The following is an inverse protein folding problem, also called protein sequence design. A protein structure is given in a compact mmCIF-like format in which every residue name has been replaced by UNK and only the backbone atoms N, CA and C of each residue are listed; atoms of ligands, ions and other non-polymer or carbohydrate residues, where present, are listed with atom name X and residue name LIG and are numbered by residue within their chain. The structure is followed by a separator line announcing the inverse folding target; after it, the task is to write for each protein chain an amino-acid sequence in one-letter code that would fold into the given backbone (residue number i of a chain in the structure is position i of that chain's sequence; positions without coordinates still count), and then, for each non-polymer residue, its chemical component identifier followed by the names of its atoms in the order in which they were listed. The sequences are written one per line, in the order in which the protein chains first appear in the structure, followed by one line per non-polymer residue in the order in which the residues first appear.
data_IF_817589843316
#
_entry.id   IF_817589843316
#
_cell.length_a   1.000
_cell.length_b   1.000
_cell.length_c   1.000
_cell.angle_alpha   90.00
_cell.angle_beta   90.00
_cell.angle_gamma   90.00
#
_symmetry.space_group_name_H-M   'P 1'
#
loop_
_entity.id
_entity.type
_entity.pdbx_description
1 polymer ?
#
# COMPACT_ATOMS: atom_id res chain seq x y z
N UNK A 1 -0.67 13.11 17.18
CA UNK A 1 1.21 11.95 15.77
C UNK A 1 0.08 11.60 15.03
N UNK A 2 0.28 11.43 13.47
CA UNK A 2 -0.56 11.41 13.08
C UNK A 2 0.11 10.81 11.53
N UNK A 3 -0.61 10.37 10.34
CA UNK A 3 -0.64 10.17 9.58
C UNK A 3 -0.09 11.03 8.69
N UNK A 4 0.88 11.51 8.18
CA UNK A 4 0.92 12.76 7.35
C UNK A 4 0.93 12.68 5.78
N UNK A 5 0.34 13.11 4.81
CA UNK A 5 0.08 12.68 3.34
C UNK A 5 1.21 12.73 2.98
N UNK A 6 2.51 13.09 3.06
CA UNK A 6 3.75 12.91 2.61
C UNK A 6 3.99 11.62 2.80
N UNK A 7 4.24 10.82 3.57
CA UNK A 7 4.55 9.37 3.95
C UNK A 7 3.47 8.40 2.98
N UNK A 8 2.22 8.79 3.23
CA UNK A 8 1.34 8.18 2.84
C UNK A 8 1.36 6.65 2.07
N UNK A 9 1.27 5.53 2.42
CA UNK A 9 1.03 4.15 1.74
C UNK A 9 0.29 3.84 0.79
N UNK A 10 -0.49 4.83 0.28
CA UNK A 10 -1.63 4.70 -0.56
C UNK A 10 -2.02 2.66 -1.02
N UNK A 11 -3.23 2.55 -1.82
CA UNK A 11 -3.19 0.98 -2.24
C UNK A 11 -2.25 1.07 -3.67
N UNK A 12 -2.09 1.78 -4.05
CA UNK A 12 -0.99 1.81 -5.16
C UNK A 12 0.57 1.64 -4.38
N UNK A 13 1.24 2.18 -3.30
CA UNK A 13 1.89 1.94 -3.06
C UNK A 13 2.73 0.29 -2.45
N UNK A 14 1.14 -0.59 -1.82
CA UNK A 14 1.31 -1.13 -1.30
C UNK A 14 1.19 -2.55 -2.63
N UNK A 15 0.58 -2.04 -3.55
CA UNK A 15 0.61 -2.88 -4.94
C UNK A 15 2.33 -2.72 -5.45
N UNK A 16 2.86 -1.80 -5.43
CA UNK A 16 3.88 -1.59 -6.03
C UNK A 16 5.01 -1.43 -5.21
N UNK A 17 4.99 -2.16 -3.84
CA UNK A 17 5.80 -2.17 -2.96
C UNK A 17 7.31 -2.46 -3.25
N UNK A 18 8.04 -1.27 -2.56
CA UNK A 18 9.62 -0.81 -3.39
C UNK A 18 10.58 -2.11 -2.38
N UNK A 19 10.27 -2.45 -1.25
CA UNK A 19 10.74 -3.43 -0.27
C UNK A 19 10.87 -4.95 -1.02
N UNK A 20 9.47 -5.12 -1.40
CA UNK A 20 9.00 -6.44 -1.68
C UNK A 20 9.53 -6.63 -3.21
N UNK A 21 9.87 -5.38 -4.22
CA UNK A 21 10.68 -5.63 -5.51
C UNK A 21 12.35 -5.78 -5.03
N UNK A 22 12.61 -5.09 -4.22
CA UNK A 22 14.27 -5.48 -3.91
C UNK A 22 14.35 -6.73 -3.55
N UNK A 23 13.66 -7.22 -2.26
CA UNK A 23 14.51 -8.61 -1.78
C UNK A 23 13.96 -9.51 -3.18
N UNK A 24 12.92 -9.68 -4.01
CA UNK A 24 13.26 -10.85 -5.02
C UNK A 24 14.10 -10.92 -5.95
N UNK A 25 14.39 -9.19 -5.91
CA UNK A 25 15.48 -9.36 -7.26
C UNK A 25 17.12 -10.20 -6.12
N UNK A 26 17.19 -10.08 -5.13
CA UNK A 26 18.38 -11.41 -4.45
C UNK A 26 18.01 -12.70 -3.89
N UNK A 27 18.44 -13.49 -5.23
CA UNK A 27 18.47 -15.22 -5.39
C UNK A 27 19.18 -15.50 -4.47
N UNK A 28 20.05 -15.05 -3.57
CA UNK A 28 21.11 -15.33 -2.57
C UNK A 28 19.67 -15.17 -0.80
N UNK A 29 18.23 -15.06 -0.92
CA UNK A 29 17.44 -15.07 0.02
C UNK A 29 16.43 -15.77 -0.27
N UNK A 30 15.86 -16.29 0.90
CA UNK A 30 14.20 -17.14 1.09
C UNK A 30 13.27 -16.03 1.25
N UNK A 31 12.53 -15.22 0.49
CA UNK A 31 11.19 -14.38 0.78
C UNK A 31 10.13 -15.09 1.54
N UNK A 32 10.30 -15.30 2.60
CA UNK A 32 9.46 -16.15 3.69
C UNK A 32 7.69 -15.23 3.30
N UNK A 33 7.61 -14.55 3.18
CA UNK A 33 6.81 -13.66 3.82
C UNK A 33 6.13 -12.43 4.08
N UNK A 34 5.43 -11.39 3.67
CA UNK A 34 5.07 -10.26 4.69
C UNK A 34 3.79 -10.24 6.15
N UNK A 35 4.13 -9.78 6.74
CA UNK A 35 3.62 -9.74 8.32
C UNK A 35 3.13 -8.30 8.30
N UNK A 36 1.74 -7.84 8.10
CA UNK A 36 0.84 -7.03 7.84
C UNK A 36 0.65 -5.97 9.29
N UNK A 37 1.01 -5.91 9.82
CA UNK A 37 0.57 -5.52 11.61
C UNK A 37 -0.23 -4.05 11.50
N UNK A 38 -1.01 -3.83 12.46
CA UNK A 38 -2.07 -2.69 12.43
C UNK A 38 -1.24 -1.61 13.75
N UNK A 39 -1.26 -0.54 13.49
CA UNK A 39 -1.08 0.87 14.81
C UNK A 39 -2.06 0.77 15.32
N UNK A 40 -2.14 0.37 16.80
CA UNK A 40 -3.20 0.93 18.02
C UNK A 40 -3.32 2.07 18.36
N UNK A 41 -3.97 3.06 18.92
CA UNK A 41 -4.23 4.26 20.12
C UNK A 41 -3.76 3.27 21.08
N UNK A 42 -4.02 2.52 21.72
CA UNK A 42 -4.06 1.74 22.84
C UNK A 42 -2.90 1.15 22.76
N UNK A 43 -1.57 1.47 23.93
CA UNK A 43 -0.40 1.36 23.98
C UNK A 43 -0.55 0.08 24.71
N UNK A 44 -1.32 -0.99 25.28
CA UNK A 44 -1.17 -1.94 25.54
C UNK A 44 -1.65 -3.15 24.28
N UNK A 45 -2.14 -2.56 23.14
CA UNK A 45 -2.43 -3.46 22.35
C UNK A 45 -1.40 -3.22 20.88
N UNK A 46 -0.56 -2.18 21.21
CA UNK A 46 0.67 -1.93 20.58
C UNK A 46 1.59 -2.94 20.48
N UNK A 47 1.84 -3.47 22.09
CA UNK A 47 2.82 -4.16 22.90
C UNK A 47 2.25 -5.41 22.59
N UNK A 48 0.73 -5.70 22.52
CA UNK A 48 0.35 -7.36 22.13
C UNK A 48 0.48 -7.18 20.67
N UNK A 49 0.31 -6.57 19.84
CA UNK A 49 0.35 -6.75 18.52
C UNK A 49 1.47 -7.13 18.04
N UNK A 50 2.64 -6.71 18.63
CA UNK A 50 4.06 -6.79 18.29
C UNK A 50 4.94 -8.09 18.98
N UNK A 51 4.06 -8.25 20.09
CA UNK A 51 4.49 -9.65 20.43
C UNK A 51 3.91 -11.01 19.68
N UNK A 52 2.81 -10.48 19.21
CA UNK A 52 2.12 -11.52 17.41
C UNK A 52 3.60 -11.78 16.59
N UNK A 53 3.57 -10.41 16.33
CA UNK A 53 4.43 -10.45 14.81
C UNK A 53 6.02 -10.93 15.13
N UNK A 54 6.42 -11.16 16.59
CA UNK A 54 7.25 -11.77 16.99
C UNK A 54 7.71 -13.15 16.85
N UNK A 55 6.48 -13.78 17.52
CA UNK A 55 5.96 -15.22 17.67
C UNK A 55 5.80 -15.42 16.09
N UNK A 56 4.85 -14.94 15.43
CA UNK A 56 4.84 -15.71 13.78
C UNK A 56 6.04 -14.98 13.27
N UNK A 57 7.22 -14.39 13.51
CA UNK A 57 8.50 -13.85 12.81
C UNK A 57 9.30 -15.69 13.11
N UNK A 58 8.66 -16.29 14.21
CA UNK A 58 9.47 -17.57 15.07
C UNK A 58 8.83 -18.50 14.12
N UNK A 59 7.61 -18.34 13.81
CA UNK A 59 7.20 -19.56 13.47
C UNK A 59 7.07 -19.74 11.68
N UNK A 60 7.58 -18.63 11.17
CA UNK A 60 8.02 -18.68 10.19
C UNK A 60 9.53 -18.85 9.64
N UNK A 61 10.25 -19.19 11.13
CA UNK A 61 11.89 -19.19 10.70
C UNK A 61 12.38 -18.15 10.05
N UNK A 62 11.94 -17.09 10.57
CA UNK A 62 12.47 -15.72 9.65
C UNK A 62 14.31 -15.69 10.68
N UNK A 63 14.80 -15.42 9.21
CA UNK A 63 16.92 -15.09 10.20
C UNK A 63 16.65 -13.91 10.00
N UNK A 64 15.98 -12.71 9.64
CA UNK A 64 16.19 -11.02 8.97
C UNK A 64 14.81 -10.49 8.79
N UNK A 65 14.72 -9.21 9.27
CA UNK A 65 13.39 -8.61 9.02
C UNK A 65 13.57 -7.21 8.52
N UNK A 66 12.56 -6.71 7.64
CA UNK A 66 12.62 -5.64 6.99
C UNK A 66 11.30 -4.71 7.79
N UNK A 67 11.48 -4.45 8.48
CA UNK A 67 10.44 -3.39 8.84
C UNK A 67 9.74 -1.82 8.47
N UNK A 68 8.93 -1.93 7.60
CA UNK A 68 8.81 -0.70 6.95
C UNK A 68 7.18 0.03 7.90
N UNK A 69 7.22 1.34 8.12
CA UNK A 69 5.95 2.01 8.67
C UNK A 69 5.43 3.00 8.01
N UNK A 70 4.31 3.03 7.74
CA UNK A 70 3.18 4.07 7.23
C UNK A 70 3.05 5.17 8.50
N UNK A 71 3.81 5.95 8.91
CA UNK A 71 3.06 6.55 10.06
C UNK A 71 4.57 7.48 10.51
N UNK A 72 4.34 8.34 11.65
CA UNK A 72 5.50 8.50 12.38
C UNK A 72 5.11 9.16 13.91
N UNK A 73 6.00 9.61 14.95
CA UNK A 73 5.48 9.96 16.14
C UNK A 73 4.86 8.58 16.72
N UNK A 74 3.72 8.73 17.31
CA UNK A 74 3.16 7.77 18.33
C UNK A 74 2.89 6.23 17.63
N UNK A 75 3.28 6.56 16.27
CA UNK A 75 3.44 5.34 15.46
C UNK A 75 4.62 4.27 15.56
N UNK A 76 5.82 5.02 16.09
CA UNK A 76 7.24 4.84 16.67
C UNK A 76 6.90 3.96 17.41
N UNK A 77 6.25 4.18 18.65
CA UNK A 77 5.70 2.89 19.91
C UNK A 77 5.61 1.71 19.10
N UNK A 78 4.64 1.53 18.18
CA UNK A 78 4.69 -0.09 17.58
C UNK A 78 5.76 -0.32 16.78
N UNK A 79 6.35 0.59 15.68
CA UNK A 79 7.71 0.21 15.00
C UNK A 79 8.59 -0.13 15.93
N UNK A 80 8.97 0.29 17.04
CA UNK A 80 9.87 0.44 18.04
C UNK A 80 9.84 -1.36 19.00
N UNK A 81 8.82 -1.49 19.05
CA UNK A 81 8.35 -2.60 19.85
C UNK A 81 8.36 -3.42 19.17
N UNK A 82 7.88 -3.83 17.52
CA UNK A 82 8.00 -4.76 16.83
C UNK A 82 9.34 -5.15 16.43
N UNK A 83 10.71 -4.32 16.26
CA UNK A 83 11.72 -4.64 16.35
C UNK A 83 12.65 -4.85 17.91
N UNK A 84 11.80 -4.55 18.72
CA UNK A 84 12.35 -5.27 19.58
C UNK A 84 11.82 -6.67 19.91
N UNK A 85 10.64 -6.92 19.67
CA UNK A 85 10.22 -8.77 19.97
C UNK A 85 11.26 -9.29 18.40
N UNK A 86 11.60 -9.00 17.72
CA UNK A 86 11.90 -9.37 16.61
C UNK A 86 13.58 -9.81 17.19
N UNK A 87 14.01 -8.61 18.12
CA UNK A 87 15.33 -8.17 18.35
C UNK A 87 15.64 -9.48 19.85
N UNK A 88 14.35 -9.52 20.57
CA UNK A 88 14.75 -10.63 21.78
C UNK A 88 14.90 -11.68 21.17
N UNK A 89 13.81 -12.36 20.07
CA UNK A 89 14.04 -13.71 19.34
C UNK A 89 15.44 -13.67 18.37
N UNK A 90 16.46 -13.20 18.35
CA UNK A 90 17.81 -13.41 18.05
C UNK A 90 17.41 -12.60 16.22
N UNK A 91 16.61 -12.28 15.55
CA UNK A 91 16.26 -11.78 14.33
C UNK A 91 16.86 -10.57 14.30
N UNK A 92 17.96 -10.59 13.82
CA UNK A 92 18.30 -8.87 13.17
C UNK A 92 17.27 -8.38 12.59
N UNK A 93 16.67 -7.09 12.63
CA UNK A 93 16.15 -6.27 11.69
C UNK A 93 16.78 -4.91 10.85
N UNK A 94 16.15 -4.68 10.02
CA UNK A 94 16.17 -2.98 9.56
C UNK A 94 15.15 -2.05 9.59
N UNK A 95 15.03 -1.51 9.96
CA UNK A 95 14.02 -0.27 10.12
C UNK A 95 13.62 0.55 8.44
N UNK A 96 12.58 0.83 8.44
CA UNK A 96 12.41 1.78 7.08
C UNK A 96 11.71 2.82 7.70
N UNK A 97 11.58 4.09 8.29
CA UNK A 97 10.78 5.10 8.46
C UNK A 97 11.28 6.56 7.90
N UNK A 98 9.66 7.32 8.34
CA UNK A 98 10.26 8.46 8.00
C UNK A 98 10.34 9.19 9.70
N UNK A 99 11.56 9.75 9.73
CA UNK A 99 12.54 10.78 10.66
C UNK A 99 12.17 11.88 10.49
N UNK A 100 13.05 12.66 9.24
CA UNK A 100 13.11 14.05 9.44
C UNK A 100 13.56 14.58 10.63
N UNK A 101 13.04 16.13 10.94
CA UNK A 101 13.03 16.86 11.65
C UNK A 101 12.00 16.91 12.76
N UNK A 102 10.87 16.49 12.24
CA UNK A 102 9.73 16.37 13.01
C UNK A 102 9.23 14.99 13.52
N UNK A 103 9.69 14.19 13.16
CA UNK A 103 9.66 12.73 13.79
C UNK A 103 10.85 12.02 14.27
N UNK A 104 11.50 12.53 15.07
CA UNK A 104 12.59 11.89 15.96
C UNK A 104 11.52 10.74 16.49
N UNK A 105 12.20 9.23 16.78
CA UNK A 105 11.89 8.33 16.82
C UNK A 105 11.20 8.83 18.49
N UNK A 106 9.69 8.40 18.87
CA UNK A 106 9.39 9.19 20.62
C UNK A 106 10.17 8.17 21.24
N UNK A 107 10.62 6.92 21.05
CA UNK A 107 11.19 6.08 21.85
C UNK A 107 12.52 5.07 21.26
N UNK A 108 12.82 4.72 21.88
CA UNK A 108 14.17 3.73 21.38
C UNK A 108 14.24 2.31 22.53
N UNK A 109 15.17 1.39 22.21
CA UNK A 109 15.55 0.22 22.64
C UNK A 109 16.88 -0.10 22.33
N UNK A 110 17.71 -1.01 22.97
CA UNK A 110 19.09 -1.71 22.15
C UNK A 110 18.97 -2.56 21.18
N UNK A 111 17.72 -2.61 20.45
CA UNK A 111 17.72 -3.29 18.95
C UNK A 111 17.13 -2.32 17.91
N UNK A 112 16.90 -1.01 18.13
CA UNK A 112 16.76 -0.13 16.75
C UNK A 112 17.89 0.56 17.01
N UNK A 113 18.73 -0.31 16.48
CA UNK A 113 20.58 0.22 15.97
C UNK A 113 20.59 0.67 14.63
N UNK A 114 19.28 0.32 13.42
CA UNK A 114 19.49 0.16 12.22
C UNK A 114 18.07 0.96 11.75
N UNK A 115 18.08 2.18 11.11
CA UNK A 115 17.10 2.63 10.79
C UNK A 115 17.69 3.47 9.68
N UNK A 116 16.83 3.39 8.20
CA UNK A 116 17.39 4.25 7.03
C UNK A 116 15.93 5.38 7.06
N UNK A 117 16.41 6.44 7.34
CA UNK A 117 15.54 7.05 7.16
C UNK A 117 14.90 7.50 5.73
N UNK A 118 13.94 7.76 5.14
CA UNK A 118 13.41 8.05 4.06
C UNK A 118 12.40 9.53 3.89
N UNK A 119 13.03 10.58 4.92
CA UNK A 119 12.65 11.69 4.40
C UNK A 119 13.52 12.39 3.24
N UNK A 120 13.10 13.20 2.09
CA UNK A 120 12.91 13.43 1.15
C UNK A 120 13.24 14.95 1.28
N UNK A 121 11.95 15.13 2.06
CA UNK A 121 11.55 17.18 2.21
C UNK A 121 13.27 17.33 2.54
N UNK A 122 13.64 18.38 2.25
CA UNK A 122 14.79 19.36 2.91
C UNK A 122 14.65 20.37 4.25
N UNK A 123 13.44 20.74 4.69
CA UNK A 123 12.54 21.01 5.98
C UNK A 123 12.46 20.00 6.60
N UNK A 124 12.58 18.47 6.79
CA UNK A 124 12.47 17.93 7.40
C UNK A 124 11.26 17.49 7.85
N UNK A 125 9.83 18.65 7.85
CA UNK A 125 8.91 18.61 8.53
C UNK A 125 7.82 17.68 7.49
N UNK A 126 6.56 17.38 8.06
CA UNK A 126 5.47 16.66 7.12
C UNK A 126 5.04 17.67 5.70
N UNK A 127 5.06 17.81 4.76
CA UNK A 127 4.89 18.73 4.03
C UNK A 127 3.24 18.50 3.46
N UNK A 128 2.49 17.70 3.62
CA UNK A 128 1.18 17.23 3.09
C UNK A 128 1.28 17.39 1.50
N UNK A 129 2.08 16.78 1.24
CA UNK A 129 2.46 16.54 -0.51
C UNK A 129 2.40 15.08 -0.58
N UNK A 130 1.56 14.52 -0.91
CA UNK A 130 1.16 12.95 -1.45
C UNK A 130 2.50 12.60 -2.02
N UNK A 131 3.21 11.61 -1.33
CA UNK A 131 4.47 11.00 -2.39
C UNK A 131 5.48 11.78 -2.14
N UNK A 132 5.72 12.67 -1.65
CA UNK A 132 6.84 13.64 -1.30
C UNK A 132 7.76 12.80 -0.71
N UNK A 133 7.65 12.20 0.93
CA UNK A 133 8.32 11.44 1.23
C UNK A 133 7.95 9.77 0.91
N UNK A 134 7.79 9.56 0.11
CA UNK A 134 7.38 7.98 -0.36
C UNK A 134 8.70 6.93 -0.27
N UNK A 135 8.71 5.45 0.56
CA UNK A 135 9.37 5.04 0.36
C UNK A 135 10.23 4.65 -1.18
N UNK A 136 11.32 4.86 -1.65
CA UNK A 136 12.04 4.51 -2.78
C UNK A 136 12.48 3.22 -3.14
N UNK A 137 13.01 2.94 -4.40
CA UNK A 137 13.92 2.03 -4.62
C UNK A 137 15.01 1.73 -4.01
N UNK A 138 15.69 2.69 -4.00
CA UNK A 138 16.90 3.05 -3.61
C UNK A 138 17.02 2.98 -1.78
N UNK A 139 15.83 3.27 -1.07
CA UNK A 139 15.82 3.54 0.18
C UNK A 139 15.37 1.83 1.10
N UNK A 140 14.59 1.18 -0.58
CA UNK A 140 14.73 -0.34 -0.26
C UNK A 140 16.10 -1.13 -0.32
N UNK A 141 16.79 -0.75 -1.61
CA UNK A 141 17.95 -1.28 -1.97
C UNK A 141 19.18 -1.39 -0.61
N UNK A 142 18.99 0.09 0.12
CA UNK A 142 19.71 0.32 1.50
C UNK A 142 19.42 -0.61 2.53
N UNK A 143 18.32 -1.11 2.43
CA UNK A 143 17.65 -1.63 3.88
C UNK A 143 18.17 -3.06 3.28
N UNK A 144 18.27 -3.54 2.47
CA UNK A 144 17.88 -5.02 1.58
C UNK A 144 19.49 -4.97 2.05
N UNK A 145 20.63 -3.96 1.72
CA UNK A 145 22.29 -4.52 1.81
C UNK A 145 22.54 -4.30 3.35
N UNK A 146 22.02 -3.52 3.91
CA UNK A 146 22.41 -3.38 5.30
C UNK A 146 21.87 -4.51 6.24
N UNK A 147 20.82 -5.36 5.87
CA UNK A 147 20.15 -6.74 6.40
C UNK A 147 20.95 -7.65 6.17
N UNK A 148 21.34 -7.75 4.89
CA UNK A 148 22.56 -8.60 4.68
C UNK A 148 23.90 -8.65 5.71
N UNK A 149 24.36 -6.85 5.62
CA UNK A 149 25.15 -6.77 6.85
C UNK A 149 25.38 -7.43 8.22
N UNK A 150 24.48 -7.33 8.57
CA UNK A 150 23.55 -7.88 10.10
C UNK A 150 23.80 -9.52 10.30
N UNK A 151 23.13 -9.78 8.82
CA UNK A 151 23.42 -10.97 8.85
C UNK A 151 24.51 -11.90 8.98
N UNK A 152 25.09 -11.63 8.01
CA UNK A 152 27.04 -11.50 7.77
C UNK A 152 27.27 -11.71 9.43
N UNK A 153 27.44 -10.52 10.41
CA UNK A 153 27.36 -10.33 11.40
C UNK A 153 27.17 -11.09 12.70
N UNK A 154 25.79 -11.93 11.90
CA UNK A 154 25.04 -12.58 13.21
C UNK A 154 25.19 -14.12 12.78
N UNK A 155 26.26 -14.53 11.79
CA UNK A 155 26.56 -15.74 11.34
C UNK A 155 25.48 -16.45 10.74
N UNK A 156 24.52 -15.02 10.10
CA UNK A 156 23.11 -16.41 9.30
C UNK A 156 23.33 -16.19 7.95
N UNK A 157 24.15 -15.23 7.32
CA UNK A 157 24.79 -15.30 5.95
C UNK A 157 26.08 -15.21 5.74
N UNK A 158 26.49 -15.99 4.53
CA UNK A 158 27.78 -15.96 3.64
C UNK A 158 27.59 -16.04 2.23
N UNK A 159 27.92 -14.91 1.92
CA UNK A 159 27.96 -14.60 0.42
C UNK A 159 28.71 -16.07 -0.71
N UNK A 160 29.78 -16.10 0.29
CA UNK A 160 30.76 -17.68 -0.97
C UNK A 160 30.35 -18.91 -0.21
N UNK A 161 29.78 -19.14 0.87
CA UNK A 161 28.99 -20.61 0.96
C UNK A 161 28.09 -21.12 -0.40
N UNK A 162 28.50 -22.07 -1.29
CA UNK A 162 27.90 -22.82 -1.85
C UNK A 162 27.80 -24.04 -0.84
N UNK A 163 26.21 -24.15 -0.28
CA UNK A 163 26.03 -25.22 0.20
C UNK A 163 25.41 -26.53 -0.69
N UNK A 164 25.81 -27.12 -1.34
CA UNK A 164 25.98 -28.55 -2.29
C UNK A 164 24.90 -29.37 -1.77
N UNK A 165 24.62 -29.60 -0.36
CA UNK A 165 23.04 -29.87 0.29
C UNK A 165 22.18 -29.22 0.35
N UNK A 166 22.14 -28.12 0.24
CA UNK A 166 20.78 -27.36 0.16
C UNK A 166 19.83 -28.42 -0.92
N UNK A 167 18.51 -28.29 -0.41
CA UNK A 167 17.57 -28.57 -1.73
C UNK A 167 17.19 -27.58 -2.94
N UNK A 168 17.01 -28.22 -4.20
CA UNK A 168 16.67 -27.29 -5.16
C UNK A 168 15.73 -26.36 -4.97
N UNK A 169 16.19 -25.42 -5.22
CA UNK A 169 14.63 -24.04 -5.13
C UNK A 169 13.47 -24.69 -5.51
N UNK A 170 12.43 -24.27 -5.31
CA UNK A 170 11.19 -24.64 -4.96
C UNK A 170 9.96 -23.50 -5.68
N UNK A 171 9.43 -23.27 -6.92
CA UNK A 171 8.46 -22.53 -6.85
C UNK A 171 6.85 -23.17 -6.25
N UNK A 172 6.81 -22.19 -5.38
CA UNK A 172 5.52 -22.36 -4.32
C UNK A 172 4.07 -22.10 -5.15
N UNK A 173 4.17 -20.74 -5.55
CA UNK A 173 3.14 -20.49 -6.07
C UNK A 173 3.29 -19.36 -7.43
N UNK A 174 2.53 -19.05 -8.49
CA UNK A 174 2.29 -18.29 -9.49
C UNK A 174 1.46 -17.38 -9.70
N UNK A 175 2.12 -16.14 -10.25
CA UNK A 175 0.98 -14.76 -10.17
C UNK A 175 1.34 -14.64 -11.48
N UNK A 176 0.51 -14.59 -12.69
CA UNK A 176 0.63 -13.86 -13.87
C UNK A 176 0.02 -12.34 -13.94
N UNK A 177 0.82 -11.49 -14.25
CA UNK A 177 0.14 -10.30 -14.66
C UNK A 177 0.01 -9.88 -15.78
N UNK A 178 -1.14 -9.43 -16.66
CA UNK A 178 -1.44 -8.95 -17.67
C UNK A 178 -1.80 -7.59 -17.74
N UNK A 179 -0.90 -6.85 -18.22
CA UNK A 179 -1.06 -5.54 -18.16
C UNK A 179 -1.20 -4.87 -19.43
N UNK A 180 -2.36 -4.31 -20.21
CA UNK A 180 -2.93 -3.79 -20.91
C UNK A 180 -2.91 -1.99 -21.16
N UNK A 181 -2.18 -1.49 -21.81
CA UNK A 181 -2.06 -0.03 -21.94
C UNK A 181 -3.40 0.60 -22.91
N UNK A 182 -3.59 1.54 -21.94
CA UNK A 182 -4.49 2.44 -22.02
C UNK A 182 -3.97 3.80 -22.51
N UNK A 183 -4.57 3.98 -24.05
CA UNK A 183 -4.03 5.49 -24.55
C UNK A 183 -4.72 7.22 -23.91
N UNK A 184 -6.22 6.29 -24.33
CA UNK A 184 -6.87 7.34 -24.19
C UNK A 184 -8.50 7.10 -23.17
N UNK A 185 -8.96 7.45 -22.00
CA UNK A 185 -9.83 7.52 -21.46
C UNK A 185 -10.86 8.76 -21.54
N UNK A 186 -11.94 7.91 -21.77
CA UNK A 186 -13.14 9.33 -21.91
C UNK A 186 -14.64 8.56 -21.84
N UNK A 187 -15.61 9.47 -21.68
CA UNK A 187 -17.16 9.44 -20.69
C UNK A 187 -17.52 8.79 -22.45
N UNK A 188 -18.54 7.84 -22.01
CA UNK A 188 -19.25 7.49 -22.76
C UNK A 188 -20.99 6.86 -22.01
N UNK A 189 -21.65 6.40 -23.65
CA UNK A 189 -23.00 5.84 -23.08
C UNK A 189 -23.22 4.49 -22.06
N UNK A 190 -21.98 3.51 -22.41
CA UNK A 190 -21.58 2.65 -21.85
C UNK A 190 -19.65 2.18 -21.66
N UNK A 191 -19.44 1.69 -20.40
CA UNK A 191 -18.20 0.94 -20.17
C UNK A 191 -17.54 -0.10 -21.17
N UNK A 192 -16.46 0.43 -22.30
CA UNK A 192 -15.58 -1.11 -22.73
C UNK A 192 -14.68 -0.15 -23.18
N UNK A 193 -13.63 -1.46 -23.34
CA UNK A 193 -12.34 -0.95 -23.74
C UNK A 193 -11.86 -1.29 -25.23
N UNK A 194 -11.62 -0.36 -25.78
CA UNK A 194 -11.29 -0.97 -27.48
C UNK A 194 -10.20 0.04 -28.24
N UNK A 195 -9.22 -0.59 -29.05
CA UNK A 195 -8.35 0.02 -29.51
C UNK A 195 -7.26 0.41 -28.39
N UNK A 196 -7.24 0.19 -27.54
CA UNK A 196 -6.09 1.31 -26.42
C UNK A 196 -7.20 2.32 -25.86
N UNK A 197 -8.59 2.86 -26.32
CA UNK A 197 -9.46 3.28 -25.27
C UNK A 197 -10.29 2.78 -24.34
N UNK A 198 -10.39 3.52 -23.24
CA UNK A 198 -11.28 3.15 -21.95
C UNK A 198 -12.44 3.96 -21.90
N UNK A 199 -13.44 3.89 -22.91
CA UNK A 199 -14.84 4.63 -22.59
C UNK A 199 -15.06 4.12 -21.27
N UNK A 200 -16.08 5.08 -20.60
CA UNK A 200 -16.38 4.88 -19.00
C UNK A 200 -17.82 5.21 -19.07
N UNK A 201 -18.91 4.45 -18.80
CA UNK A 201 -20.33 4.76 -18.71
C UNK A 201 -20.44 6.02 -17.83
N UNK A 202 -20.91 7.03 -18.32
CA UNK A 202 -21.69 8.50 -17.44
C UNK A 202 -22.57 7.64 -16.66
N UNK A 203 -22.54 8.58 -14.64
CA UNK A 203 -23.48 8.50 -14.18
C UNK A 203 -23.45 6.98 -13.28
N UNK A 204 -22.57 6.69 -13.34
CA UNK A 204 -22.21 5.73 -12.32
C UNK A 204 -22.34 5.79 -11.14
N UNK A 205 -22.19 7.09 -10.34
CA UNK A 205 -21.93 7.83 -9.24
C UNK A 205 -23.69 7.77 -8.59
N UNK A 206 -24.66 8.14 -9.78
CA UNK A 206 -26.12 8.83 -9.32
C UNK A 206 -26.84 7.15 -8.09
N UNK A 207 -26.37 6.00 -9.19
CA UNK A 207 -27.10 4.99 -8.22
C UNK A 207 -26.10 4.98 -7.10
N UNK A 208 -25.02 5.31 -6.94
CA UNK A 208 -24.49 4.66 -5.40
C UNK A 208 -24.68 5.64 -4.34
N UNK A 209 -24.84 6.86 -4.67
CA UNK A 209 -25.45 8.28 -4.00
C UNK A 209 -26.55 7.79 -3.26
N UNK A 210 -27.64 7.27 -3.77
CA UNK A 210 -28.68 6.74 -3.01
C UNK A 210 -28.71 5.28 -2.18
N UNK A 211 -27.78 4.67 -2.20
CA UNK A 211 -27.32 3.56 -1.09
C UNK A 211 -26.36 4.11 -0.30
N UNK A 212 -25.08 5.26 -0.10
CA UNK A 212 -24.59 5.76 0.85
C UNK A 212 -25.44 6.89 1.47
N UNK A 213 -25.85 6.72 2.51
CA UNK A 213 -26.41 7.83 3.37
C UNK A 213 -25.57 8.63 3.63
N UNK A 214 -24.25 8.17 4.33
CA UNK A 214 -22.99 9.11 4.65
C UNK A 214 -22.61 10.10 3.78
N UNK A 215 -22.72 10.22 2.28
CA UNK A 215 -22.89 10.40 0.72
C UNK A 215 -23.69 11.06 0.49
N UNK A 216 -22.62 13.18 0.41
CA UNK A 216 -24.38 14.00 -0.21
C UNK A 216 -23.63 13.61 -1.46
N UNK A 217 -23.04 13.53 -2.34
CA UNK A 217 -22.32 13.76 -3.81
C UNK A 217 -21.07 13.38 -3.76
N UNK A 218 -20.98 12.49 -5.34
CA UNK A 218 -19.79 11.75 -5.70
C UNK A 218 -19.93 12.87 -7.22
N UNK A 219 -18.70 13.60 -7.41
CA UNK A 219 -18.05 13.54 -8.72
C UNK A 219 -16.81 12.83 -9.71
N UNK A 220 -17.13 11.91 -10.41
CA UNK A 220 -16.39 11.79 -11.49
C UNK A 220 -15.90 12.81 -12.62
N UNK A 221 -14.80 12.66 -12.66
CA UNK A 221 -13.89 13.36 -13.30
C UNK A 221 -12.92 12.67 -14.47
N UNK A 222 -12.52 12.63 -15.39
CA UNK A 222 -10.58 12.16 -16.18
C UNK A 222 -9.97 13.17 -16.31
N UNK A 223 -8.76 13.26 -15.58
CA UNK A 223 -7.98 13.97 -15.80
C UNK A 223 -6.81 13.68 -16.86
N UNK A 224 -6.94 14.34 -17.78
CA UNK A 224 -5.66 14.19 -18.83
C UNK A 224 -4.40 14.12 -18.32
N UNK A 225 -3.02 13.33 -19.05
CA UNK A 225 -1.80 13.76 -18.20
C UNK A 225 -1.34 15.10 -18.49
N UNK A 226 -0.69 15.18 -17.67
CA UNK A 226 -0.35 16.94 -17.70
C UNK A 226 -1.63 17.83 -17.01
N UNK A 227 -2.57 17.34 -16.95
CA UNK A 227 -4.00 18.43 -16.32
C UNK A 227 -3.67 18.06 -14.82
N UNK A 228 -3.13 19.46 -14.40
CA UNK A 228 -2.79 19.07 -12.60
C UNK A 228 -3.24 20.62 -12.52
N UNK A 229 -3.16 21.51 -12.96
CA UNK A 229 -3.65 23.07 -12.49
C UNK A 229 -4.97 23.03 -11.70
N UNK A 230 -5.51 22.08 -10.97
CA UNK A 230 -7.01 22.44 -10.52
C UNK A 230 -6.83 22.21 -8.88
N UNK A 231 -7.97 22.52 -8.29
CA UNK A 231 -8.23 22.27 -6.87
C UNK A 231 -8.41 20.71 -6.79
N UNK A 232 -8.24 20.26 -5.68
CA UNK A 232 -8.54 18.64 -5.20
C UNK A 232 -8.78 18.73 -3.82
N UNK A 233 -9.72 18.42 -3.12
CA UNK A 233 -9.76 17.82 -1.68
C UNK A 233 -8.81 16.74 -1.02
N UNK A 234 -9.06 16.74 -0.55
CA UNK A 234 -7.85 15.72 0.57
C UNK A 234 -7.89 14.00 -0.14
N UNK A 235 -6.84 13.88 -0.25
CA UNK A 235 -6.49 12.34 -1.28
C UNK A 235 -6.99 11.21 0.43
N UNK A 236 -8.30 10.70 -0.21
CA UNK A 236 -8.04 9.51 0.35
C UNK A 236 -7.26 8.00 -0.08
N UNK A 237 -6.97 8.07 -1.31
CA UNK A 237 -6.44 6.87 -1.59
C UNK A 237 -5.70 7.24 -3.12
N UNK A 238 -4.92 6.25 -3.56
CA UNK A 238 -4.50 6.12 -4.96
C UNK A 238 -4.26 4.55 -5.24
N UNK A 239 -5.23 4.13 -6.45
CA UNK A 239 -5.32 2.78 -6.27
C UNK A 239 -4.75 2.33 -8.29
N UNK A 240 -4.61 1.03 -8.30
CA UNK A 240 -4.79 0.77 -9.41
C UNK A 240 -5.99 0.31 -10.53
N UNK A 241 -6.41 0.21 -11.67
CA UNK A 241 -7.33 -0.44 -12.18
C UNK A 241 -7.04 -1.97 -12.18
N UNK A 242 -7.10 -2.74 -11.90
CA UNK A 242 -6.71 -3.94 -11.38
C UNK A 242 -7.62 -5.39 -11.32
N UNK A 243 -8.14 -6.58 -12.42
CA UNK A 243 -9.34 -7.58 -11.78
C UNK A 243 -8.85 -8.64 -11.87
N UNK A 244 -9.30 -9.63 -10.86
CA UNK A 244 -8.75 -11.12 -10.64
C UNK A 244 -9.63 -11.91 -12.02
N UNK A 245 -8.74 -12.56 -12.48
CA UNK A 245 -9.42 -13.12 -13.96
C UNK A 245 -9.35 -14.69 -13.45
N UNK A 246 -8.65 -15.20 -12.61
CA UNK A 246 -8.69 -16.42 -12.36
C UNK A 246 -7.74 -16.83 -10.84
N UNK A 247 -7.85 -17.80 -9.64
CA UNK A 247 -7.78 -17.80 -9.00
C UNK A 247 -8.05 -16.48 -8.06
N UNK A 248 -6.90 -16.59 -6.71
CA UNK A 248 -7.27 -15.74 -5.16
C UNK A 248 -6.32 -14.79 -5.51
N UNK A 249 -5.79 -13.91 -4.78
CA UNK A 249 -4.81 -12.94 -4.42
C UNK A 249 -3.83 -13.34 -3.96
N UNK A 250 -2.77 -12.93 -5.16
CA UNK A 250 -1.49 -13.90 -4.96
C UNK A 250 -1.05 -14.86 -5.88
N UNK A 251 -1.99 -15.75 -6.69
CA UNK A 251 -1.94 -17.12 -7.52
C UNK A 251 -2.72 -16.84 -8.50
N UNK A 252 -2.63 -17.31 -9.66
CA UNK A 252 -3.46 -16.86 -11.40
C UNK A 252 -3.63 -16.51 -12.03
N UNK A 253 -4.17 -15.66 -12.20
CA UNK A 253 -4.12 -14.39 -13.58
C UNK A 253 -5.01 -12.92 -13.16
N UNK A 254 -4.20 -12.04 -13.14
CA UNK A 254 -4.41 -11.03 -12.61
C UNK A 254 -4.36 -10.07 -14.04
N UNK A 255 -5.52 -9.31 -14.65
CA UNK A 255 -5.80 -8.40 -15.80
C UNK A 255 -5.30 -6.80 -15.06
N UNK A 256 -4.17 -5.53 -15.93
CA UNK A 256 -3.92 -4.36 -14.91
C UNK A 256 -3.94 -3.97 -16.32
N UNK A 257 -4.88 -2.26 -15.88
CA UNK A 257 -4.91 -1.45 -16.72
C UNK A 257 -3.13 -0.64 -16.07
N UNK A 258 -2.81 -0.44 -17.64
CA UNK A 258 -1.52 1.28 -17.39
C UNK A 258 -2.21 2.13 -18.03
N UNK A 259 -1.27 3.60 -18.23
CA UNK A 259 -1.86 4.44 -18.63
C UNK A 259 -3.22 5.37 -17.77
N UNK A 260 -3.84 4.41 -16.84
CA UNK A 260 -4.47 5.36 -15.92
C UNK A 260 -4.47 4.80 -14.65
N UNK A 261 -4.83 5.96 -13.19
CA UNK A 261 -4.72 5.45 -12.05
C UNK A 261 -5.97 6.29 -11.54
N UNK A 262 -6.23 5.69 -10.72
CA UNK A 262 -7.49 6.33 -9.85
C UNK A 262 -7.46 6.70 -8.79
N UNK A 263 -7.99 8.00 -8.75
CA UNK A 263 -7.73 9.05 -7.41
C UNK A 263 -8.72 9.45 -6.81
N UNK A 264 -8.87 8.68 -5.05
CA UNK A 264 -9.90 9.14 -4.23
C UNK A 264 -9.73 10.49 -3.73
N UNK A 265 -10.59 11.49 -3.25
CA UNK A 265 -10.40 12.50 -2.73
C UNK A 265 -12.12 12.98 -2.20
N UNK A 266 -11.65 14.33 -0.66
CA UNK A 266 -13.49 14.25 -0.29
C UNK A 266 -12.75 15.24 0.75
N UNK A 267 -14.06 15.63 0.98
CA UNK A 267 -14.46 16.89 1.67
C UNK A 267 -15.99 17.04 2.40
N UNK A 268 -16.03 17.20 3.65
CA UNK A 268 -17.62 17.26 4.21
C UNK A 268 -18.44 18.38 4.00
N UNK A 269 -19.87 18.46 3.79
CA UNK A 269 -20.20 19.67 3.33
C UNK A 269 -20.57 20.40 4.32
N UNK A 270 -20.66 21.77 4.34
CA UNK A 270 -20.99 22.87 5.09
C UNK A 270 -19.53 23.14 5.77
N UNK A 271 -19.00 22.27 6.28
CA UNK A 271 -17.80 22.77 7.41
C UNK A 271 -16.80 22.95 6.79
N UNK A 272 -16.40 22.17 5.34
CA UNK A 272 -15.32 22.09 4.86
C UNK A 272 -14.13 21.35 4.75
N UNK A 273 -14.43 20.20 6.04
CA UNK A 273 -13.49 19.80 6.71
C UNK A 273 -12.83 18.70 5.62
N UNK A 274 -11.49 18.80 5.54
CA UNK A 274 -10.83 17.80 4.82
C UNK A 274 -10.42 16.65 5.89
N UNK A 275 -10.85 15.54 5.47
CA UNK A 275 -10.56 14.36 6.10
C UNK A 275 -9.05 14.08 6.62
N UNK A 276 -8.82 13.96 7.51
CA UNK A 276 -7.40 14.44 7.94
C UNK A 276 -7.37 14.10 9.68
N UNK A 277 -6.21 13.15 10.13
CA UNK A 277 -6.56 13.62 11.33
C UNK A 277 -4.41 14.82 12.00
N UNK A 278 -3.92 15.01 11.09
CA UNK A 278 -2.67 16.11 10.96
C UNK A 278 -1.99 16.10 9.39
N UNK A 279 -2.65 17.36 9.11
CA UNK A 279 -2.01 17.76 7.81
C UNK A 279 -3.16 17.42 6.83
N UNK A 280 -3.60 18.04 5.67
CA UNK A 280 -4.33 17.58 4.55
C UNK A 280 -4.06 17.93 3.58
N UNK A 281 -4.67 16.87 2.60
CA UNK A 281 -3.57 17.09 1.10
C UNK A 281 -4.39 18.29 0.18
N UNK A 282 -5.19 18.77 0.40
CA UNK A 282 -6.16 19.72 -0.69
C UNK A 282 -5.14 21.16 -0.88
N UNK A 283 -5.65 21.50 -2.19
CA UNK A 283 -5.41 22.62 -2.90
C UNK A 283 -4.99 22.04 -4.87
N UNK A 284 -4.00 23.40 -5.29
CA UNK A 284 -3.89 23.26 -5.83
C UNK A 284 -3.13 22.11 -6.56
N UNK A 285 -3.27 20.26 -7.29
CA UNK A 285 -3.10 19.25 -7.53
C UNK A 285 -1.57 18.86 -7.59
N UNK A 286 -0.95 19.50 -8.81
CA UNK A 286 0.62 19.96 -9.13
C UNK A 286 1.44 20.05 -7.79
N UNK A 287 0.93 20.70 -7.01
CA UNK A 287 1.67 21.44 -5.66
C UNK A 287 1.57 20.32 -4.76
N UNK A 288 0.49 19.27 -4.55
CA UNK A 288 -0.06 18.29 -3.62
C UNK A 288 0.41 16.95 -3.87
N UNK A 289 0.83 16.48 -5.23
CA UNK A 289 1.26 14.93 -5.47
C UNK A 289 2.44 15.45 -5.98
N UNK A 290 3.77 14.67 -5.56
CA UNK A 290 4.75 14.09 -6.15
C UNK A 290 4.62 13.18 -6.89
N UNK A 291 4.47 13.11 -8.54
CA UNK A 291 3.87 12.07 -9.35
C UNK A 291 5.51 10.79 -9.74
N UNK A 292 5.26 9.65 -9.88
CA UNK A 292 5.88 9.26 -10.36
C UNK A 292 6.35 8.67 -9.49
N UNK A 293 6.23 8.00 -8.11
CA UNK A 293 6.53 7.23 -6.89
C UNK A 293 5.47 5.80 -7.15
N UNK A 294 6.11 5.38 -6.36
CA UNK A 294 5.43 3.74 -5.74
C UNK A 294 4.11 4.01 -5.58
N UNK A 295 3.21 4.90 -4.97
CA UNK A 295 2.33 5.78 -4.31
C UNK A 295 1.50 6.46 -4.85
N UNK A 296 1.64 6.65 -6.27
CA UNK A 296 1.47 8.32 -6.67
C UNK A 296 1.10 7.74 -8.54
N UNK A 297 0.38 8.72 -9.12
CA UNK A 297 0.18 8.35 -10.24
C UNK A 297 1.24 8.47 -10.81
N UNK A 298 1.35 7.71 -12.71
CA UNK A 298 2.86 8.30 -13.14
C UNK A 298 2.04 9.35 -13.85
N UNK A 299 3.64 10.11 -14.42
CA UNK A 299 2.97 12.10 -15.10
C UNK A 299 2.61 11.43 -16.40
N UNK A 300 2.43 10.38 -16.90
CA UNK A 300 1.81 9.76 -17.98
C UNK A 300 0.53 9.47 -17.98
N UNK A 301 -0.14 9.00 -16.63
CA UNK A 301 -1.41 8.21 -16.55
C UNK A 301 -2.47 9.79 -16.46
N UNK A 302 -3.83 8.97 -17.35
CA UNK A 302 -4.79 9.30 -16.89
C UNK A 302 -5.41 9.26 -15.41
N UNK A 303 -6.00 10.76 -15.02
CA UNK A 303 -6.39 9.89 -13.51
C UNK A 303 -7.78 9.83 -13.73
N UNK A 304 -8.53 8.50 -13.39
CA UNK A 304 -10.01 8.92 -13.14
C UNK A 304 -10.91 9.45 -11.65
N UNK A 305 -10.57 10.73 -11.45
CA UNK A 305 -10.87 11.60 -10.19
C UNK A 305 -12.09 11.34 -9.73
N UNK A 306 -12.20 10.99 -8.51
CA UNK A 306 -13.56 10.61 -8.11
C UNK A 306 -13.04 11.21 -6.32
N UNK A 307 -14.69 12.45 -6.85
CA UNK A 307 -14.01 13.31 -5.21
C UNK A 307 -15.56 13.48 -4.63
N UNK A 308 -15.53 12.93 -3.09
CA UNK A 308 -16.51 13.09 -2.29
C UNK A 308 -16.82 13.89 -1.71
N UNK A 309 -18.15 14.05 -1.54
CA UNK A 309 -18.84 14.93 -0.51
C UNK A 309 -19.03 14.51 0.52
N UNK A 310 -19.10 14.32 2.14
CA UNK A 310 -19.79 13.42 2.99
C UNK A 310 -20.63 14.25 3.35
N UNK A 311 -21.97 13.96 4.14
CA UNK A 311 -22.74 14.72 4.85
C UNK A 311 -21.94 15.58 5.97
N UNK A 312 -22.15 16.39 6.62
CA UNK A 312 -21.75 16.85 7.74
C UNK A 312 -21.87 16.11 8.86
N UNK A 313 -20.63 15.86 9.46
CA UNK A 313 -19.85 15.16 10.66
C UNK A 313 -19.28 13.99 10.46
N UNK A 314 -19.64 13.55 8.63
CA UNK A 314 -19.07 12.27 7.89
C UNK A 314 -18.17 12.13 7.97
N UNK A 315 -17.21 12.97 7.22
CA UNK A 315 -15.79 12.76 6.75
C UNK A 315 -14.55 12.95 7.82
N UNK A 316 -15.42 13.17 9.01
CA UNK A 316 -14.74 12.07 10.58
C UNK A 316 -14.88 11.17 10.96
N UNK A 317 -15.68 9.83 10.27
CA UNK A 317 -16.09 8.84 10.74
C UNK A 317 -15.57 7.28 10.25
N UNK A 318 -15.37 7.02 10.49
CA UNK A 318 -15.10 5.36 10.18
C UNK A 318 -15.55 4.87 8.55
N UNK A 319 -17.34 4.99 9.36
CA UNK A 319 -18.08 4.58 8.67
C UNK A 319 -18.08 5.56 7.10
N UNK A 320 -18.27 6.59 7.73
CA UNK A 320 -17.79 7.97 6.06
C UNK A 320 -17.11 7.55 5.15
N UNK A 321 -15.67 7.68 5.73
CA UNK A 321 -14.28 6.81 5.00
C UNK A 321 -14.26 5.76 4.02
N UNK A 322 -15.15 4.60 4.83
CA UNK A 322 -15.41 3.19 4.39
C UNK A 322 -16.44 3.47 3.28
N UNK A 323 -17.47 4.01 3.48
CA UNK A 323 -18.64 4.71 2.28
C UNK A 323 -18.03 5.18 1.09
N UNK A 324 -17.08 6.27 1.04
CA UNK A 324 -16.10 6.73 0.30
C UNK A 324 -15.66 5.67 -0.76
N UNK A 325 -14.92 4.54 -0.18
CA UNK A 325 -14.02 3.68 -0.50
C UNK A 325 -15.23 2.74 -1.21
N UNK A 326 -16.09 2.24 -0.38
CA UNK A 326 -17.12 1.28 -1.26
C UNK A 326 -18.09 1.51 -2.43
N UNK A 327 -18.15 3.49 -2.64
CA UNK A 327 -18.62 3.56 -3.54
C UNK A 327 -18.01 3.94 -4.79
N UNK A 328 -16.50 4.50 -4.56
CA UNK A 328 -15.01 4.06 -5.25
C UNK A 328 -15.02 2.93 -6.45
N UNK A 329 -15.29 2.16 -5.52
CA UNK A 329 -14.45 0.46 -5.74
C UNK A 329 -15.59 -0.32 -6.25
N UNK A 330 -17.37 0.43 -6.41
CA UNK A 330 -18.21 -0.13 -7.53
C UNK A 330 -18.34 1.01 -8.04
N UNK A 331 -17.68 2.02 -8.65
CA UNK A 331 -17.27 3.11 -9.80
C UNK A 331 -16.33 2.11 -10.45
N UNK A 332 -15.20 2.09 -10.12
CA UNK A 332 -14.32 1.09 -11.01
C UNK A 332 -14.37 -0.59 -10.81
N UNK A 333 -15.38 -0.99 -10.26
CA UNK A 333 -15.90 -2.84 -10.51
C UNK A 333 -16.73 -2.45 -12.23
N UNK A 334 -17.60 -0.96 -12.46
CA UNK A 334 -18.06 -1.65 -13.66
C UNK A 334 -16.83 -1.65 -14.93
N UNK A 335 -15.58 -1.10 -14.44
CA UNK A 335 -14.34 -1.44 -15.86
C UNK A 335 -14.04 -2.46 -15.45
N UNK A 336 -13.97 -3.11 -14.43
CA UNK A 336 -13.21 -4.59 -13.83
C UNK A 336 -13.82 -5.45 -14.43
N UNK A 337 -15.35 -5.58 -14.69
CA UNK A 337 -16.16 -6.40 -15.44
C UNK A 337 -16.23 -6.36 -16.57
N UNK A 338 -15.61 -5.59 -17.45
CA UNK A 338 -15.26 -5.18 -19.10
C UNK A 338 -13.91 -6.08 -19.08
N UNK A 339 -13.17 -5.60 -18.00
CA UNK A 339 -11.57 -6.07 -17.92
C UNK A 339 -11.57 -7.71 -17.85
N UNK A 340 -12.49 -8.26 -16.86
CA UNK A 340 -12.18 -9.60 -16.54
C UNK A 340 -11.85 -10.47 -17.87
N UNK A 341 -12.59 -10.44 -18.94
CA UNK A 341 -12.93 -11.12 -20.02
C UNK A 341 -12.45 -10.81 -21.29
N UNK A 342 -11.50 -9.42 -20.90
CA UNK A 342 -10.85 -8.80 -22.24
C UNK A 342 -9.56 -9.36 -22.73
N UNK A 343 -9.45 -9.70 -23.66
CA UNK A 343 -8.64 -10.46 -24.23
C UNK A 343 -8.15 -9.71 -26.07
N UNK A 344 -8.87 -8.69 -26.21
CA UNK A 344 -8.80 -8.05 -27.93
C UNK A 344 -7.98 -6.86 -27.75
N UNK A 345 -6.58 -7.12 -26.76
CA UNK A 345 -5.73 -6.17 -27.34
C UNK A 345 -4.00 -6.81 -27.00
N UNK A 346 -3.16 -6.13 -27.59
CA UNK A 346 -1.69 -6.42 -26.59
C UNK A 346 -1.41 -6.18 -25.80
N UNK A 347 -0.76 -6.94 -24.76
CA UNK A 347 -0.75 -6.85 -23.20
C UNK A 347 0.91 -6.98 -22.87
N UNK A 348 1.33 -6.65 -22.01
CA UNK A 348 2.47 -7.16 -21.57
C UNK A 348 2.50 -8.32 -20.53
N UNK A 349 3.11 -9.16 -19.83
CA UNK A 349 2.86 -9.99 -19.50
C UNK A 349 4.42 -10.44 -18.66
N UNK A 350 4.08 -10.57 -17.22
CA UNK A 350 5.08 -10.52 -15.84
C UNK A 350 4.31 -11.63 -15.46
N UNK A 351 5.46 -12.64 -15.13
CA UNK A 351 5.35 -13.62 -14.45
C UNK A 351 5.61 -13.62 -12.65
N UNK A 352 5.31 -13.54 -11.29
CA UNK A 352 5.73 -13.81 -10.24
C UNK A 352 5.77 -14.82 -9.52
N UNK A 353 7.09 -15.33 -8.97
CA UNK A 353 6.72 -16.23 -8.30
C UNK A 353 7.18 -16.50 -7.02
N UNK A 354 6.52 -17.28 -6.01
CA UNK A 354 7.18 -17.09 -4.71
C UNK A 354 7.72 -18.42 -4.54
N UNK A 355 9.25 -18.40 -4.32
CA UNK A 355 10.53 -19.53 -4.46
C UNK A 355 10.30 -19.99 -3.03
N UNK A 356 10.57 -21.25 -2.21
CA UNK A 356 11.16 -21.73 -1.46
C UNK A 356 12.73 -21.99 -2.12
N UNK A 357 13.82 -21.67 -1.27
CA UNK A 357 14.69 -21.14 -1.11
C UNK A 357 15.70 -22.41 -0.17
N UNK A 358 15.59 -23.64 0.05
CA UNK A 358 16.55 -24.31 1.20
C UNK A 358 17.88 -23.49 1.47
N UNK A 359 18.76 -23.84 2.72
CA UNK A 359 19.88 -23.26 2.76
C UNK A 359 20.18 -22.05 2.53
N UNK A 360 19.63 -21.00 2.30
CA UNK A 360 18.84 -19.69 1.83
C UNK A 360 18.57 -18.77 3.13
N UNK A 361 19.09 -17.53 3.53
CA UNK A 361 18.43 -16.64 4.85
C UNK A 361 17.32 -16.51 4.45
N UNK A 362 16.16 -17.17 5.84
CA UNK A 362 14.91 -16.82 4.98
C UNK A 362 14.24 -15.11 5.63
N UNK A 363 13.94 -13.71 5.04
CA UNK A 363 13.62 -12.78 4.77
C UNK A 363 12.38 -12.71 5.03
N UNK A 364 11.61 -11.69 6.30
CA UNK A 364 10.43 -11.46 6.43
C UNK A 364 10.29 -10.03 6.04
N UNK A 365 8.96 -9.47 5.96
CA UNK A 365 8.76 -7.64 5.69
C UNK A 365 7.75 -7.61 6.84
N UNK A 366 8.16 -6.89 7.61
CA UNK A 366 6.95 -6.12 8.15
C UNK A 366 6.28 -5.07 7.82
N UNK A 367 5.19 -5.12 7.73
CA UNK A 367 4.56 -3.72 6.92
C UNK A 367 3.51 -3.84 8.07
N UNK A 368 3.74 -2.30 8.73
CA UNK A 368 3.12 -1.31 9.83
C UNK A 368 2.24 0.02 9.17
N UNK A 369 0.69 -0.73 9.40
CA UNK A 369 -0.08 -0.03 8.53
C UNK A 369 -1.08 0.59 9.72
N UNK A 370 -2.09 1.61 8.87
CA UNK A 370 -2.81 2.12 9.44
C UNK A 370 -4.16 1.28 9.85
N UNK A 371 -4.43 1.77 11.54
CA UNK A 371 -5.37 0.84 12.06
C UNK A 371 -5.88 1.83 13.17
N UNK A 372 -6.06 2.73 13.29
CA UNK A 372 -5.88 3.74 14.23
C UNK A 372 -7.34 5.15 14.60
N UNK A 373 -7.85 5.08 14.86
CA UNK A 373 -8.86 6.14 15.19
C UNK A 373 -10.00 6.14 13.95
N UNK A 374 -10.74 7.31 13.81
CA UNK A 374 -11.87 6.89 13.14
C UNK A 374 -12.08 7.69 11.72
N UNK A 375 -10.76 7.93 10.95
CA UNK A 375 -10.11 7.97 9.72
C UNK A 375 -9.17 7.27 9.00
N UNK A 376 -8.19 6.67 9.46
CA UNK A 376 -7.06 6.27 9.12
C UNK A 376 -6.59 4.24 9.23
N UNK A 377 -7.80 3.48 8.82
CA UNK A 377 -7.33 2.24 8.59
C UNK A 377 -6.64 1.84 7.31
N UNK A 378 -6.31 0.46 7.60
CA UNK A 378 -6.02 -0.33 6.15
C UNK A 378 -7.00 -1.81 6.26
N UNK A 379 -7.43 -1.93 4.91
CA UNK A 379 -8.18 -2.56 5.10
C UNK A 379 -7.55 -4.10 4.10
N UNK A 380 -7.98 -5.46 4.48
CA UNK A 380 -7.52 -6.67 3.65
C UNK A 380 -8.40 -7.35 3.29
N UNK A 381 -7.58 -8.13 2.30
CA UNK A 381 -8.03 -9.26 1.45
C UNK A 381 -9.58 -8.44 0.60
N UNK A 382 -9.39 -7.60 -0.12
CA UNK A 382 -10.47 -6.92 -0.83
C UNK A 382 -10.77 -8.24 -2.02
N UNK A 383 -11.97 -8.19 -2.85
CA UNK A 383 -11.98 -9.11 -3.84
C UNK A 383 -11.69 -8.55 -5.10
N UNK A 384 -11.21 -7.87 -5.35
CA UNK A 384 -10.55 -7.40 -6.40
C UNK A 384 -9.53 -6.68 -5.97
N UNK A 385 -8.33 -6.94 -6.79
CA UNK A 385 -6.48 -6.36 -6.59
C UNK A 385 -6.82 -4.71 -6.28
N UNK A 386 -6.38 -4.54 -4.85
CA UNK A 386 -6.10 -3.35 -4.33
C UNK A 386 -7.79 -2.29 -4.30
N UNK A 387 -8.88 -3.41 -4.24
CA UNK A 387 -10.30 -2.70 -4.21
C UNK A 387 -10.28 -2.11 -2.89
N UNK A 388 -11.67 -2.21 -2.64
CA UNK A 388 -12.52 -2.32 -0.94
C UNK A 388 -13.17 -3.42 -0.78
N UNK A 389 -14.56 -3.53 -2.02
CA UNK A 389 -15.19 -4.21 -1.36
C UNK A 389 -14.92 -6.03 -1.22
N UNK A 390 -15.83 -6.35 -0.23
CA UNK A 390 -15.63 -7.39 0.54
C UNK A 390 -13.94 -7.75 1.45
N UNK A 391 -14.05 -6.52 1.60
CA UNK A 391 -12.12 -6.58 2.49
C UNK A 391 -12.71 -6.86 4.14
N UNK A 392 -11.82 -6.96 4.63
CA UNK A 392 -12.09 -6.66 6.13
C UNK A 392 -10.78 -5.40 6.65
N UNK A 393 -11.16 -4.57 7.77
CA UNK A 393 -10.83 -3.60 8.04
C UNK A 393 -9.58 -3.62 9.36
N UNK A 394 -7.82 -3.22 9.65
CA UNK A 394 -7.30 -3.65 10.18
C UNK A 394 -8.02 -3.58 11.82
N UNK A 395 -8.81 -2.84 11.96
CA UNK A 395 -9.42 -2.49 13.12
C UNK A 395 -10.48 -3.09 14.12
N UNK A 396 -11.34 -4.03 12.51
CA UNK A 396 -12.18 -4.90 12.89
C UNK A 396 -11.36 -6.05 13.85
N UNK A 397 -10.22 -6.36 13.24
CA UNK A 397 -9.78 -7.36 13.78
C UNK A 397 -8.70 -6.77 14.85
N UNK A 398 -9.01 -5.96 15.20
CA UNK A 398 -8.34 -5.49 16.39
C UNK A 398 -6.79 -5.11 16.32
N UNK A 399 -6.58 -4.59 15.44
CA UNK A 399 -5.15 -4.45 14.58
C UNK A 399 -4.00 -6.37 14.83
N UNK A 400 -5.02 -7.39 15.10
CA UNK A 400 -3.64 -8.39 15.13
C UNK A 400 -3.57 -8.49 13.28
N UNK A 401 -1.88 -8.77 13.83
CA UNK A 401 -1.11 -9.14 12.51
C UNK A 401 -1.40 -10.07 11.31
N UNK A 402 -1.88 -9.83 9.83
CA UNK A 402 -2.27 -10.71 9.16
C UNK A 402 -0.66 -11.37 8.46
N UNK A 403 -0.75 -12.52 7.98
CA UNK A 403 0.84 -13.60 7.41
C UNK A 403 -0.05 -13.11 5.54
N UNK A 404 0.81 -12.27 5.05
CA UNK A 404 0.55 -12.65 3.14
C UNK A 404 1.61 -12.95 2.73
N UNK A 405 1.58 -13.48 1.33
CA UNK A 405 2.72 -14.04 0.31
C UNK A 405 3.39 -12.57 -0.05
N UNK A 406 4.42 -12.55 -0.61
CA UNK A 406 4.72 -11.64 -1.53
C UNK A 406 3.95 -11.22 -2.69
N UNK A 407 3.27 -12.03 -3.34
CA UNK A 407 2.51 -12.11 -4.24
C UNK A 407 1.26 -11.59 -3.80
N UNK A 408 0.40 -12.25 -2.87
CA UNK A 408 -0.59 -11.45 -2.32
C UNK A 408 -0.08 -9.89 -2.11
N UNK A 409 0.43 -9.35 -1.61
CA UNK A 409 1.41 -8.05 -1.41
C UNK A 409 1.34 -7.11 -2.36
N UNK A 410 2.32 -7.91 -4.08
CA UNK A 410 1.70 -7.19 -5.18
C UNK A 410 0.27 -7.49 -5.92
N UNK A 411 0.27 -8.48 -5.28
CA UNK A 411 -1.60 -8.47 -6.16
C UNK A 411 -2.82 -7.87 -5.59
N UNK A 412 -2.23 -6.79 -4.42
CA UNK A 412 -3.13 -5.64 -3.88
C UNK A 412 -3.75 -6.27 -2.83
N UNK A 413 -3.46 -7.13 -1.85
CA UNK A 413 -3.96 -7.90 -0.64
C UNK A 413 -4.44 -6.43 0.38
N UNK A 414 -3.67 -5.24 0.42
CA UNK A 414 -4.00 -4.20 1.56
C UNK A 414 -4.44 -3.28 0.42
N UNK A 415 -5.37 -2.15 1.15
CA UNK A 415 -6.18 -1.38 0.86
C UNK A 415 -5.84 -0.26 1.85
N UNK A 416 -5.53 0.89 1.29
CA UNK A 416 -5.51 2.06 2.26
C UNK A 416 -6.97 3.05 2.54
N UNK A 417 -7.19 3.92 3.76
CA UNK A 417 -8.39 3.92 3.76
C UNK A 417 -8.52 5.97 4.06
N UNK A 418 -6.79 6.13 4.43
CA UNK A 418 -6.66 7.69 4.67
C UNK A 418 -4.95 7.54 4.60
#
# INVERSE_FOLDING_TARGET
MGLGPSIKMTSLHHYRCPVTAEIVKNDDLEYAGIIVDGVSEVCDDKIYTAKRVGDIAQVLRADGAIVAIDGWGNHHVDFVNVIEQLGIRGIPSVGLSYIGQQGRLVCTNNYVDCVVDFNKNISGYESCVVGDNNLTEYDAMKAVALLKNKLRKAEKYDSDQKDDSAGNAQTLRRLTRKTFHIKEVRFGDETKIEAGVLTIRKGLEKSLIMQEARIKDIQVKILEPGENDMFVNSNLDYSPIACKVRGELGEGVTHLLSGVTVMITGVEDKSGFQPSNIGSSEGVLKNQVVLDRAGTPASSDYILHIDVLFEEGEGRTAEGIMAAHRAADWIVQDIRKVLKDFQNMAYTREEFTDVARPGKPRIIQVKIVSGLGNMYDSSMFPYEPAGFLGSHNMMDSKNIPYVITPNQGRDGAIHSLL
#
